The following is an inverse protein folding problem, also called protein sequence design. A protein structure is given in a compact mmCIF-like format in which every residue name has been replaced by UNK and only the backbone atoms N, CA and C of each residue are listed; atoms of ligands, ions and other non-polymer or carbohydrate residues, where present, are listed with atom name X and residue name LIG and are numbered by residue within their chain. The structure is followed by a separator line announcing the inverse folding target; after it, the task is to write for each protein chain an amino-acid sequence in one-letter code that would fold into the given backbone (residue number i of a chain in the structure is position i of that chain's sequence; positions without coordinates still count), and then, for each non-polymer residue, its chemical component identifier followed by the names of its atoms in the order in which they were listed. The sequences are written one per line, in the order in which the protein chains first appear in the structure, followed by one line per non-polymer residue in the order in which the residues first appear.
data_IF_851379733746
#
_entry.id   IF_851379733746
#
_cell.length_a   1.000
_cell.length_b   1.000
_cell.length_c   1.000
_cell.angle_alpha   90.00
_cell.angle_beta   90.00
_cell.angle_gamma   90.00
#
_symmetry.space_group_name_H-M   'P 1'
#
loop_
_entity.id
_entity.type
_entity.pdbx_description
1 polymer ?
#
# COMPACT_ATOMS: atom_id res chain seq x y z
N UNK A 1 27.34 13.00 25.34
CA UNK A 1 25.62 13.26 25.85
C UNK A 1 25.14 13.01 24.28
N UNK A 2 25.07 11.79 23.99
CA UNK A 2 23.99 11.60 22.77
C UNK A 2 22.61 11.92 22.55
N UNK A 3 22.00 12.90 21.95
CA UNK A 3 21.02 13.41 21.64
C UNK A 3 19.97 12.86 21.42
N UNK A 4 19.10 12.60 23.18
CA UNK A 4 17.82 11.61 23.49
C UNK A 4 16.39 12.76 22.68
N UNK A 5 16.68 13.84 22.53
CA UNK A 5 16.05 14.72 21.45
C UNK A 5 15.65 14.06 20.13
N UNK A 6 17.04 13.91 19.44
CA UNK A 6 17.09 13.16 17.75
C UNK A 6 16.19 11.99 17.28
N UNK A 7 15.77 10.71 18.90
CA UNK A 7 15.40 9.46 18.31
C UNK A 7 13.65 10.17 18.48
N UNK A 8 13.87 11.03 19.90
CA UNK A 8 12.42 10.98 19.95
C UNK A 8 11.66 11.89 18.85
N UNK A 9 12.24 12.20 18.19
CA UNK A 9 11.74 13.41 16.41
C UNK A 9 11.71 12.43 15.53
N UNK A 10 12.33 11.20 15.65
CA UNK A 10 12.32 10.41 14.76
C UNK A 10 10.88 9.18 14.87
N UNK A 11 10.64 9.09 15.79
CA UNK A 11 9.59 7.92 16.12
C UNK A 11 8.16 8.74 16.02
N UNK A 12 7.50 9.64 16.59
CA UNK A 12 6.48 10.76 15.60
C UNK A 12 5.89 10.78 14.19
N UNK A 13 7.39 11.30 13.68
CA UNK A 13 6.41 11.23 12.39
C UNK A 13 6.64 9.96 11.47
N UNK A 14 7.36 8.69 12.06
CA UNK A 14 6.99 7.57 11.55
C UNK A 14 5.69 6.62 11.80
N UNK A 15 5.35 7.08 13.00
CA UNK A 15 3.95 6.42 13.88
C UNK A 15 3.18 7.67 13.05
N UNK A 16 2.96 8.73 12.74
CA UNK A 16 2.13 9.09 11.70
C UNK A 16 2.20 8.82 10.45
N UNK A 17 3.36 8.67 9.83
CA UNK A 17 3.03 8.15 8.08
C UNK A 17 2.40 6.41 8.27
N UNK A 18 2.43 5.89 9.62
CA UNK A 18 1.96 4.35 9.12
C UNK A 18 0.60 4.75 8.97
N UNK A 19 0.44 5.27 10.50
CA UNK A 19 -1.22 5.62 10.23
C UNK A 19 -1.86 5.97 8.78
N UNK A 20 -1.17 7.25 8.29
CA UNK A 20 -1.70 7.68 7.19
C UNK A 20 -1.59 6.01 6.40
N UNK A 21 -0.68 5.70 6.17
CA UNK A 21 -0.62 4.44 5.24
C UNK A 21 -1.80 3.44 5.15
N UNK A 22 -2.20 3.11 6.73
CA UNK A 22 -3.04 2.37 6.48
C UNK A 22 -4.68 2.90 6.56
N UNK A 23 -4.71 4.15 6.94
CA UNK A 23 -5.73 5.21 6.20
C UNK A 23 -6.42 4.78 5.11
N UNK A 24 -5.26 5.16 3.70
CA UNK A 24 -4.96 5.47 2.48
C UNK A 24 -5.03 4.03 1.83
N UNK A 25 -4.81 2.59 2.59
CA UNK A 25 -4.60 1.55 1.88
C UNK A 25 -6.08 0.68 2.42
N UNK A 26 -6.67 1.45 3.54
CA UNK A 26 -8.07 0.66 3.57
C UNK A 26 -9.32 1.48 2.55
N UNK A 27 -9.02 3.20 2.61
CA UNK A 27 -9.97 3.84 1.53
C UNK A 27 -9.87 2.50 0.53
N UNK A 28 -8.62 2.86 0.04
CA UNK A 28 -8.57 2.20 -1.17
C UNK A 28 -8.73 1.01 -1.80
N UNK A 29 -8.82 0.13 -0.29
CA UNK A 29 -9.57 -1.72 -0.33
C UNK A 29 -10.90 -1.42 -0.39
N UNK A 30 -11.72 -0.23 0.11
CA UNK A 30 -12.83 -0.37 0.23
C UNK A 30 -14.00 0.10 -0.72
N UNK A 31 -13.09 1.01 -1.33
CA UNK A 31 -13.48 1.76 -2.70
C UNK A 31 -13.61 0.87 -4.09
N UNK A 32 -12.20 0.08 -3.57
CA UNK A 32 -11.88 -0.68 -5.21
C UNK A 32 -13.19 -1.72 -6.44
N UNK A 33 -13.78 -2.32 -4.90
CA UNK A 33 -14.77 -3.10 -5.71
C UNK A 33 -15.83 -2.30 -6.82
N UNK A 34 -15.98 -1.40 -5.83
CA UNK A 34 -17.22 -0.79 -6.13
C UNK A 34 -16.76 -0.42 -7.85
N UNK A 35 -15.91 0.64 -8.24
CA UNK A 35 -15.05 0.74 -9.11
C UNK A 35 -14.75 -0.22 -10.15
N UNK A 36 -14.81 -1.06 -9.70
CA UNK A 36 -14.26 -2.09 -10.61
C UNK A 36 -15.37 -2.77 -11.22
N UNK A 37 -16.43 -3.57 -10.06
CA UNK A 37 -17.93 -3.37 -10.90
C UNK A 37 -18.22 -2.32 -12.14
N UNK A 38 -18.40 -1.05 -11.77
CA UNK A 38 -18.80 0.41 -12.42
C UNK A 38 -17.81 0.13 -13.94
N UNK A 39 -16.62 -0.23 -14.13
CA UNK A 39 -15.98 -0.59 -15.23
C UNK A 39 -16.35 -1.34 -16.44
N UNK A 40 -16.44 -2.79 -15.41
CA UNK A 40 -17.16 -4.35 -15.89
C UNK A 40 -18.50 -3.66 -16.31
N UNK A 41 -19.42 -3.00 -15.29
CA UNK A 41 -20.52 -3.02 -16.39
C UNK A 41 -20.28 -1.93 -17.62
N UNK A 42 -19.77 -0.66 -17.71
CA UNK A 42 -19.79 0.37 -18.85
C UNK A 42 -18.70 -0.55 -20.00
N UNK A 43 -18.33 -1.44 -19.96
CA UNK A 43 -17.61 -2.38 -20.66
C UNK A 43 -18.84 -3.02 -21.71
N UNK A 44 -19.73 -3.60 -20.68
CA UNK A 44 -20.84 -4.82 -20.99
C UNK A 44 -21.80 -3.94 -21.65
N UNK A 45 -22.05 -2.13 -22.04
CA UNK A 45 -23.09 -1.80 -22.52
C UNK A 45 -22.50 -2.00 -24.38
N UNK A 46 -21.21 -2.25 -24.75
CA UNK A 46 -21.13 -2.53 -26.00
C UNK A 46 -21.64 -1.56 -26.87
N UNK A 47 -21.51 0.15 -26.98
CA UNK A 47 -22.20 1.10 -27.54
C UNK A 47 -21.60 1.12 -29.12
N UNK A 48 -20.03 0.53 -29.11
CA UNK A 48 -19.71 0.57 -30.53
C UNK A 48 -20.30 -0.78 -31.48
N UNK A 49 -21.64 -1.72 -31.09
CA UNK A 49 -22.30 -2.01 -31.57
C UNK A 49 -21.50 -3.23 -32.47
N UNK A 50 -22.17 -4.38 -33.08
CA UNK A 50 -22.11 -5.56 -33.74
C UNK A 50 -21.46 -5.25 -35.62
N UNK A 51 -21.37 -4.18 -35.80
CA UNK A 51 -20.30 -3.50 -36.83
C UNK A 51 -18.98 -4.02 -37.55
N UNK A 52 -18.86 -3.75 -38.68
CA UNK A 52 -17.43 -3.94 -39.10
C UNK A 52 -16.49 -2.96 -38.51
N UNK A 53 -16.82 -2.12 -37.61
CA UNK A 53 -16.32 -1.06 -36.88
C UNK A 53 -15.89 -1.60 -35.21
N UNK A 54 -17.57 -1.71 -35.16
CA UNK A 54 -17.65 -2.37 -33.36
C UNK A 54 -16.68 -3.62 -33.18
N UNK A 55 -16.52 -4.60 -34.24
CA UNK A 55 -15.41 -5.51 -34.18
C UNK A 55 -14.12 -5.62 -34.23
N UNK A 56 -13.77 -4.23 -35.50
CA UNK A 56 -12.46 -3.55 -35.38
C UNK A 56 -11.94 -3.15 -33.58
N UNK A 57 -12.79 -2.70 -32.91
CA UNK A 57 -12.64 -1.70 -31.91
C UNK A 57 -12.06 -3.07 -30.93
N UNK A 58 -13.33 -4.14 -30.97
CA UNK A 58 -13.34 -5.02 -29.96
C UNK A 58 -11.86 -6.11 -29.87
N UNK A 59 -11.58 -6.06 -31.39
CA UNK A 59 -10.40 -6.62 -31.18
C UNK A 59 -9.20 -6.48 -30.82
N UNK A 60 -8.76 -5.11 -30.67
CA UNK A 60 -8.25 -3.88 -30.39
C UNK A 60 -8.20 -3.52 -28.80
N UNK A 61 -9.11 -3.65 -28.35
CA UNK A 61 -9.75 -3.32 -27.29
C UNK A 61 -9.21 -4.60 -26.09
N UNK A 62 -10.12 -5.26 -26.77
CA UNK A 62 -9.91 -6.58 -26.32
C UNK A 62 -8.60 -7.69 -26.30
N UNK A 63 -7.50 -7.03 -27.05
CA UNK A 63 -5.99 -7.70 -27.41
C UNK A 63 -5.19 -7.50 -26.00
N UNK A 64 -4.51 -8.60 -25.81
CA UNK A 64 -3.27 -8.75 -24.99
C UNK A 64 -3.95 -8.79 -23.20
N UNK A 65 -5.40 -9.39 -23.47
CA UNK A 65 -6.26 -9.39 -21.93
C UNK A 65 -7.36 -8.39 -21.58
N UNK A 66 -6.87 -7.36 -22.58
CA UNK A 66 -7.88 -6.07 -22.57
C UNK A 66 -7.81 -5.47 -21.53
N UNK A 67 -9.31 -5.18 -21.42
CA UNK A 67 -9.44 -4.26 -19.70
C UNK A 67 -9.53 -5.34 -18.56
N UNK A 68 -9.78 -6.54 -18.91
CA UNK A 68 -10.14 -7.49 -17.63
C UNK A 68 -8.46 -7.98 -16.88
N UNK A 69 -7.74 -7.57 -17.67
CA UNK A 69 -5.97 -7.75 -17.34
C UNK A 69 -5.95 -6.89 -16.58
N UNK A 70 -6.20 -5.12 -17.04
CA UNK A 70 -6.01 -4.12 -16.33
C UNK A 70 -6.81 -4.33 -15.35
N UNK A 71 -8.58 -4.42 -14.78
CA UNK A 71 -8.92 -4.51 -13.71
C UNK A 71 -7.77 -5.85 -12.79
N UNK A 72 -7.56 -6.70 -12.85
CA UNK A 72 -7.17 -7.93 -12.52
C UNK A 72 -5.65 -7.33 -12.10
N UNK A 73 -4.49 -6.86 -12.56
CA UNK A 73 -3.27 -6.28 -11.98
C UNK A 73 -3.91 -5.06 -11.34
N UNK A 74 -4.89 -4.52 -11.03
CA UNK A 74 -5.06 -3.12 -10.09
C UNK A 74 -5.49 -4.05 -9.11
N UNK A 75 -5.90 -4.96 -8.93
CA UNK A 75 -6.88 -5.10 -7.88
C UNK A 75 -5.64 -5.97 -7.12
N UNK A 76 -4.38 -6.78 -7.80
CA UNK A 76 -3.10 -7.42 -7.35
C UNK A 76 -2.39 -6.11 -6.81
N UNK A 77 -2.22 -5.24 -7.05
CA UNK A 77 -1.76 -4.19 -6.39
C UNK A 77 -2.00 -3.63 -5.37
N UNK A 78 -3.55 -3.53 -5.29
CA UNK A 78 -4.46 -2.82 -4.28
C UNK A 78 -4.21 -3.69 -2.78
N UNK A 79 -4.08 -5.17 -3.14
CA UNK A 79 -3.94 -6.04 -2.51
C UNK A 79 -2.68 -6.05 -1.54
N UNK A 80 -1.12 -5.78 -2.49
CA UNK A 80 0.01 -6.01 -2.36
C UNK A 80 -0.23 -4.71 -1.36
N UNK A 81 -0.31 -3.44 -1.54
CA UNK A 81 -0.53 -2.03 -0.97
C UNK A 81 -0.97 -2.22 0.02
N UNK A 82 -1.96 -3.09 0.43
CA UNK A 82 -3.11 -3.17 2.03
C UNK A 82 -2.35 -4.76 2.78
N UNK A 83 -1.86 -5.30 1.93
CA UNK A 83 -0.93 -6.24 2.64
C UNK A 83 0.45 -6.28 3.19
N UNK A 84 1.22 -4.70 2.35
CA UNK A 84 2.37 -4.11 3.30
C UNK A 84 2.59 -3.55 4.79
N UNK A 85 1.02 -3.44 4.98
CA UNK A 85 1.27 -2.69 6.17
C UNK A 85 1.74 -3.48 7.47
N UNK A 86 1.43 -4.46 7.91
CA UNK A 86 1.79 -5.32 8.67
C UNK A 86 3.30 -5.66 9.03
N UNK A 87 4.27 -5.56 7.50
CA UNK A 87 5.42 -5.66 7.31
C UNK A 87 6.14 -4.29 7.70
N UNK A 88 5.59 -3.51 7.28
CA UNK A 88 6.46 -2.02 7.50
C UNK A 88 5.84 -1.52 8.79
N UNK A 89 5.11 -2.20 9.73
CA UNK A 89 5.04 -1.85 11.64
C UNK A 89 6.20 -2.91 12.09
N UNK A 90 6.22 -3.99 11.36
CA UNK A 90 7.14 -4.68 12.11
C UNK A 90 8.65 -4.48 11.64
N UNK A 91 8.94 -3.63 10.20
CA UNK A 91 10.25 -3.49 10.26
C UNK A 91 10.84 -2.57 11.05
N UNK A 92 9.49 -1.32 11.34
CA UNK A 92 9.78 -0.18 12.38
C UNK A 92 10.10 -0.53 13.46
N UNK A 93 9.07 -1.14 13.77
CA UNK A 93 9.11 -1.95 15.56
C UNK A 93 10.21 -2.71 15.77
N UNK A 94 10.73 -3.38 15.15
CA UNK A 94 12.38 -4.17 15.13
C UNK A 94 13.11 -2.71 15.01
N UNK A 95 13.33 -1.80 14.63
CA UNK A 95 14.47 -0.66 13.98
C UNK A 95 14.63 -0.07 15.67
N UNK A 96 13.07 0.39 15.97
CA UNK A 96 13.20 1.36 17.48
C UNK A 96 13.57 0.17 18.79
N UNK A 97 12.82 -1.12 18.73
CA UNK A 97 13.58 -1.90 19.29
C UNK A 97 15.17 -1.98 19.31
N UNK A 98 15.83 -2.05 18.37
CA UNK A 98 17.04 -2.41 18.20
C UNK A 98 17.80 -0.96 18.75
N UNK A 99 17.21 0.11 18.47
CA UNK A 99 17.89 1.47 18.74
C UNK A 99 17.87 1.66 20.55
N UNK A 100 17.03 1.25 20.89
CA UNK A 100 16.53 0.83 22.02
C UNK A 100 17.40 0.12 22.87
N UNK A 101 17.40 -0.77 22.42
CA UNK A 101 18.65 -1.71 23.24
C UNK A 101 19.78 -1.27 22.87
N UNK A 102 20.79 -1.16 21.96
CA UNK A 102 21.86 -0.13 21.83
C UNK A 102 22.23 1.17 22.75
N UNK A 103 20.94 1.75 23.16
CA UNK A 103 21.00 2.74 23.97
C UNK A 103 21.15 2.61 25.62
N UNK A 104 20.10 1.45 25.65
CA UNK A 104 20.39 0.56 26.83
C UNK A 104 21.68 -0.05 26.84
N UNK A 105 22.35 -0.38 26.32
CA UNK A 105 23.57 -1.35 26.49
C UNK A 105 25.02 -0.50 26.44
N UNK A 106 24.52 0.94 25.91
CA UNK A 106 25.86 2.25 26.00
C UNK A 106 25.64 3.04 27.34
N UNK A 107 24.94 3.23 27.85
CA UNK A 107 24.71 3.73 29.51
C UNK A 107 25.46 2.58 30.24
N UNK A 108 26.14 3.29 30.97
CA UNK A 108 27.37 2.75 32.01
C UNK A 108 26.61 2.66 33.45
N UNK A 109 26.83 1.62 33.75
CA UNK A 109 26.21 0.87 34.92
C UNK A 109 27.14 1.57 35.99
N UNK A 110 27.08 2.76 36.46
CA UNK A 110 28.09 3.09 37.42
C UNK A 110 27.20 1.86 39.10
N UNK A 111 28.20 0.68 39.17
CA UNK A 111 27.65 0.27 40.52
C UNK A 111 28.92 0.74 41.46
N UNK A 112 28.28 1.68 42.23
CA UNK A 112 28.72 1.98 43.90
C UNK A 112 28.77 0.75 44.47
N UNK A 113 30.68 0.68 44.95
CA UNK A 113 30.92 0.00 45.73
C UNK A 113 30.27 0.59 47.17
#
# INVERSE_FOLDING_TARGET
MSDDRADIQISEPISSSLNQWDTMSTDLSEALPAILQRIRALNSTNPQGNGGDGRAFDRQYLAKGGPERFLRDTENLVKEISGSGPLLRTTVSNTLSTEQAIQAAMTPRYIQA
#
